data_IF_172628170828
#
_entry.id   IF_172628170828
#
_cell.length_a   1.000
_cell.length_b   1.000
_cell.length_c   1.000
_cell.angle_alpha   90.00
_cell.angle_beta   90.00
_cell.angle_gamma   90.00
#
_symmetry.space_group_name_H-M   'P 1'
#
loop_
_entity.id
_entity.type
_entity.pdbx_description
1 polymer ?
#
# COMPACT_ATOMS: atom_id res chain seq x y z
N UNK A 1 -2.07 10.31 0.86
CA UNK A 1 -1.83 10.01 1.95
C UNK A 1 -1.96 8.60 3.00
N UNK A 2 -1.17 7.81 3.36
CA UNK A 2 -1.15 6.71 3.82
C UNK A 2 -0.80 7.00 5.54
N UNK A 3 -1.09 6.24 6.60
CA UNK A 3 -0.74 6.48 8.27
C UNK A 3 -0.91 4.83 8.35
N UNK A 4 0.47 5.05 9.08
CA UNK A 4 1.11 4.38 9.84
C UNK A 4 1.19 3.92 11.55
N UNK A 5 0.86 3.34 11.94
CA UNK A 5 0.51 3.67 13.45
C UNK A 5 0.63 5.43 14.02
N UNK A 6 -0.26 6.00 13.39
CA UNK A 6 -0.32 7.45 13.95
C UNK A 6 0.27 8.15 13.14
N UNK A 7 1.29 7.35 12.28
CA UNK A 7 2.53 8.28 11.37
C UNK A 7 2.08 8.67 9.86
N UNK A 8 2.02 9.71 9.38
CA UNK A 8 1.66 9.88 8.42
C UNK A 8 3.04 9.94 7.09
N UNK A 9 2.37 8.93 6.40
CA UNK A 9 3.51 8.80 5.37
C UNK A 9 3.10 9.37 3.89
N UNK A 10 3.51 10.39 3.27
CA UNK A 10 3.57 11.30 1.75
C UNK A 10 3.40 10.39 0.93
N UNK A 11 2.33 10.50 0.38
CA UNK A 11 1.93 9.93 -0.67
C UNK A 11 2.43 10.39 -2.12
N UNK A 12 3.08 10.13 -2.87
CA UNK A 12 3.66 10.99 -4.20
C UNK A 12 2.24 11.32 -4.82
N UNK A 13 2.11 12.22 -5.54
CA UNK A 13 0.75 12.46 -6.39
C UNK A 13 0.79 11.72 -7.46
N UNK A 14 1.72 11.08 -7.83
CA UNK A 14 1.39 10.14 -9.18
C UNK A 14 1.55 8.77 -8.82
N UNK A 15 1.64 8.73 -7.34
CA UNK A 15 1.64 7.31 -7.14
C UNK A 15 3.10 6.79 -6.72
N UNK A 16 3.27 5.34 -6.07
CA UNK A 16 4.29 4.93 -5.99
C UNK A 16 4.40 3.84 -5.47
N UNK A 17 5.48 2.94 -5.10
CA UNK A 17 5.48 1.54 -4.73
C UNK A 17 5.16 1.39 -3.35
N UNK A 18 5.26 0.54 -2.68
CA UNK A 18 5.38 0.80 -0.78
C UNK A 18 6.35 -1.17 -0.63
N UNK A 19 7.40 -1.06 -0.43
CA UNK A 19 8.26 -2.45 -0.28
C UNK A 19 9.28 -1.86 0.68
N UNK A 20 9.65 -3.13 1.25
CA UNK A 20 11.37 -3.17 1.78
C UNK A 20 12.25 -2.66 1.44
N UNK A 21 12.24 -2.62 0.34
CA UNK A 21 13.64 -1.76 -0.44
C UNK A 21 13.39 -0.16 -0.24
N UNK A 22 14.35 -0.05 -0.26
CA UNK A 22 14.98 1.47 -0.12
C UNK A 22 14.21 2.79 -1.50
N UNK A 23 14.61 1.62 -2.62
CA UNK A 23 14.00 2.31 -3.60
C UNK A 23 12.44 2.28 -3.93
N UNK A 24 11.82 1.72 -3.04
CA UNK A 24 10.54 2.28 -3.10
C UNK A 24 9.82 3.43 -2.34
N UNK A 25 9.50 4.08 -2.89
CA UNK A 25 8.53 5.64 -2.53
C UNK A 25 8.02 5.78 -1.28
N UNK A 26 7.46 4.61 -0.49
CA UNK A 26 6.98 4.01 1.05
C UNK A 26 7.51 3.23 1.14
N UNK A 27 8.86 3.25 2.27
CA UNK A 27 10.06 1.89 2.68
C UNK A 27 9.66 1.18 3.95
N UNK A 28 8.67 0.23 4.21
CA UNK A 28 8.25 -0.33 5.54
C UNK A 28 9.77 -1.63 5.52
N UNK A 29 9.44 -1.41 7.00
CA UNK A 29 10.91 -2.08 7.43
C UNK A 29 10.37 -3.15 8.13
N UNK A 30 9.83 -4.01 7.25
CA UNK A 30 9.06 -5.21 8.08
C UNK A 30 9.61 -6.54 7.17
N UNK A 31 10.31 -7.47 7.20
CA UNK A 31 10.76 -8.70 6.61
C UNK A 31 9.46 -9.51 6.09
N UNK A 32 8.02 -9.47 6.65
CA UNK A 32 7.46 -10.12 5.87
C UNK A 32 6.59 -9.36 4.83
N UNK A 33 6.96 -7.89 4.84
CA UNK A 33 7.01 -7.31 3.41
C UNK A 33 7.78 -7.62 2.01
N UNK A 34 7.59 -8.19 1.05
CA UNK A 34 8.65 -8.20 0.15
C UNK A 34 9.34 -6.55 -0.15
N UNK A 35 10.39 -6.66 -1.17
CA UNK A 35 11.08 -5.72 -1.76
C UNK A 35 10.52 -4.80 -2.30
N UNK A 36 9.38 -5.10 -3.31
CA UNK A 36 8.36 -4.08 -3.94
C UNK A 36 7.01 -5.24 -3.69
N UNK A 37 6.22 -4.76 -2.69
CA UNK A 37 5.24 -5.55 -2.35
C UNK A 37 4.17 -4.84 -3.00
N UNK A 38 4.00 -4.05 -3.05
CA UNK A 38 2.20 -3.55 -3.52
C UNK A 38 2.81 -1.66 -4.57
N UNK A 39 1.98 -1.34 -5.19
CA UNK A 39 2.20 -0.03 -5.91
C UNK A 39 0.63 0.47 -5.95
N UNK A 40 0.65 1.76 -5.65
CA UNK A 40 -0.51 2.66 -5.52
C UNK A 40 -0.63 3.44 -6.44
N UNK A 41 -1.76 4.07 -7.04
CA UNK A 41 -1.94 4.69 -8.04
C UNK A 41 -3.06 5.51 -8.18
N UNK A 42 -3.19 6.51 -8.68
CA UNK A 42 -4.25 7.42 -8.74
C UNK A 42 -4.99 6.99 -10.36
N UNK A 43 -6.51 6.84 -10.28
CA UNK A 43 -7.28 6.90 -11.12
C UNK A 43 -8.31 8.00 -11.57
N UNK A 44 -9.17 7.83 -13.49
CA UNK A 44 -10.07 8.88 -13.04
C UNK A 44 -10.83 8.56 -12.17
N UNK A 45 -11.31 7.36 -10.87
CA UNK A 45 -12.14 7.11 -10.02
C UNK A 45 -11.42 7.17 -8.55
N UNK A 46 -10.50 7.42 -8.44
CA UNK A 46 -9.60 7.29 -7.72
C UNK A 46 -8.74 6.77 -7.49
N UNK A 47 -8.23 6.32 -6.32
CA UNK A 47 -6.62 5.58 -5.99
C UNK A 47 -7.08 4.15 -5.90
N UNK A 48 -5.69 2.88 -6.75
CA UNK A 48 -6.10 1.95 -6.78
C UNK A 48 -4.22 1.41 -5.89
N UNK A 49 -4.48 -0.01 -5.80
CA UNK A 49 -3.41 -0.41 -5.07
C UNK A 49 -3.36 -1.93 -5.98
N UNK A 50 -2.39 -2.29 -6.04
CA UNK A 50 -1.68 -3.17 -6.90
C UNK A 50 -1.03 -4.40 -5.97
N UNK A 51 -0.67 -5.61 -6.17
CA UNK A 51 0.44 -6.80 -5.40
C UNK A 51 1.08 -6.39 -6.83
N UNK A 52 2.34 -6.91 -6.31
CA UNK A 52 3.39 -6.68 -7.14
C UNK A 52 3.83 -8.29 -7.22
N UNK A 53 3.55 -9.27 -7.14
CA UNK A 53 3.19 -10.40 -7.03
C UNK A 53 4.23 -10.69 -5.63
N UNK A 54 3.73 -10.27 -4.40
CA UNK A 54 4.69 -10.51 -3.29
C UNK A 54 4.35 -11.95 -2.86
N UNK A 55 5.47 -12.13 -1.66
CA UNK A 55 5.64 -13.32 -1.14
C UNK A 55 4.46 -13.58 -0.39
N UNK A 56 4.16 -12.55 0.48
CA UNK A 56 2.78 -12.86 1.59
C UNK A 56 1.59 -12.23 0.71
N UNK A 57 1.78 -11.67 -0.25
CA UNK A 57 0.35 -11.06 -0.45
C UNK A 57 -0.08 -9.52 0.37
N UNK A 58 -1.20 -9.27 -0.87
CA UNK A 58 -1.24 -8.20 -0.29
C UNK A 58 -3.42 -8.14 0.39
N UNK A 59 -3.72 -7.58 1.30
CA UNK A 59 -4.89 -7.04 1.43
C UNK A 59 -5.19 -6.04 1.55
N UNK A 60 -6.89 -5.79 1.37
CA UNK A 60 -7.57 -4.51 1.33
C UNK A 60 -8.85 -4.94 2.48
N UNK A 61 -9.33 -3.73 3.60
CA UNK A 61 -9.62 -4.67 4.92
C UNK A 61 -10.51 -6.67 4.94
N UNK A 62 -9.20 -6.96 4.87
CA UNK A 62 -9.00 -8.23 5.65
C UNK A 62 -9.05 -9.62 3.41
N UNK A 63 -9.66 -8.58 2.76
CA UNK A 63 -9.79 -9.47 1.43
C UNK A 63 -8.51 -9.53 0.68
N UNK A 64 -7.82 -10.09 0.37
CA UNK A 64 -6.75 -10.39 -0.47
C UNK A 64 -6.92 -9.87 -2.18
N UNK A 65 -6.07 -9.15 -2.11
CA UNK A 65 -6.04 -8.36 -4.03
C UNK A 65 -5.32 -9.50 -4.57
N UNK A 66 -5.48 -9.72 -5.85
CA UNK A 66 -4.84 -10.26 -6.66
C UNK A 66 -4.72 -9.60 -7.70
N UNK A 67 -5.40 -8.73 -8.32
CA UNK A 67 -4.55 -7.70 -9.25
C UNK A 67 -4.67 -6.54 -8.75
N UNK A 68 -6.03 -5.73 -8.72
CA UNK A 68 -6.27 -4.38 -8.71
C UNK A 68 -7.18 -3.96 -7.87
N UNK A 69 -7.06 -3.16 -6.40
CA UNK A 69 -8.58 -3.58 -5.72
C UNK A 69 -8.45 -1.42 -5.72
N UNK A 70 -9.53 -1.19 -5.68
CA UNK A 70 -9.90 0.26 -5.81
C UNK A 70 -9.85 0.76 -3.96
N UNK A 71 -9.77 1.68 -3.61
CA UNK A 71 -9.35 2.33 -2.84
C UNK A 71 -9.90 3.34 -2.06
N UNK A 72 -10.73 3.40 -1.13
CA UNK A 72 -11.70 4.44 -0.04
C UNK A 72 -10.73 5.09 0.47
N UNK A 73 -11.35 6.32 1.23
CA UNK A 73 -10.62 6.94 2.43
C UNK A 73 -10.94 6.01 3.74
N UNK A 74 -9.80 5.71 4.76
CA UNK A 74 -10.41 4.77 5.65
C UNK A 74 -9.74 3.13 5.37
N UNK A 75 -9.58 2.49 4.05
CA UNK A 75 -9.15 1.59 4.06
C UNK A 75 -8.18 0.78 4.19
N UNK A 76 -8.03 -0.04 5.17
CA UNK A 76 -6.72 -0.89 5.82
C UNK A 76 -5.90 -1.56 4.32
N UNK A 77 -4.83 -1.45 4.40
CA UNK A 77 -4.08 -2.38 3.58
C UNK A 77 -3.41 -2.63 4.29
N UNK A 78 -2.94 -3.97 4.04
CA UNK A 78 -2.12 -4.83 4.85
C UNK A 78 -1.04 -5.73 3.81
N UNK A 79 0.20 -5.79 4.70
CA UNK A 79 1.34 -5.99 3.85
C UNK A 79 2.20 -7.08 4.83
N UNK A 80 2.13 -8.07 4.59
CA UNK A 80 3.29 -8.94 5.50
C UNK A 80 2.49 -8.70 6.61
N UNK A 81 3.42 -8.26 8.03
CA UNK A 81 2.62 -8.00 9.54
C UNK A 81 2.30 -6.35 9.89
N UNK A 82 2.09 -5.58 8.66
CA UNK A 82 2.15 -3.98 8.56
C UNK A 82 0.55 -4.15 8.49
N UNK A 83 -0.04 -3.30 8.87
CA UNK A 83 -1.46 -2.39 8.32
C UNK A 83 -1.13 -1.26 8.41
N UNK A 84 -1.57 -0.52 7.04
CA UNK A 84 -1.27 1.27 6.61
C UNK A 84 -3.05 1.54 6.22
N UNK A 85 -3.18 2.62 6.82
CA UNK A 85 -4.67 2.97 6.50
C UNK A 85 -4.32 3.85 5.05
N UNK A 86 -5.34 4.09 4.22
CA UNK A 86 -5.20 5.36 3.00
C UNK A 86 -6.29 6.06 3.81
N UNK A 87 -6.08 7.53 3.42
CA UNK A 87 -6.49 8.86 3.55
C UNK A 87 -6.53 9.69 2.45
N UNK A 88 -7.41 10.37 2.26
CA UNK A 88 -7.42 11.88 1.65
C UNK A 88 -7.57 13.08 2.61
N UNK A 89 -6.29 13.29 2.12
CA UNK A 89 -6.06 15.25 3.17
C UNK A 89 -7.68 16.15 2.62
#
# INVERSE_FOLDING_TARGET
MLTLGGRRLALPPEGGTIGRSRDCDIVLDDVAVSRRHAEIRPGTDGWTVADLDSTNGLMVNGRGVRDVQALKPGDRIELGSTAIVFEIA
#
